data_IF_881310215692
#
_entry.id   IF_881310215692
#
_cell.length_a   1.000
_cell.length_b   1.000
_cell.length_c   1.000
_cell.angle_alpha   90.00
_cell.angle_beta   90.00
_cell.angle_gamma   90.00
#
_symmetry.space_group_name_H-M   'P 1'
#
loop_
_entity.id
_entity.type
_entity.pdbx_description
1 polymer ?
#
# COMPACT_ATOMS: atom_id res chain seq x y z
N UNK A 1 22.39 6.87 -15.33
CA UNK A 1 21.64 6.15 -15.79
C UNK A 1 21.04 5.47 -14.74
N UNK A 2 19.28 6.12 -14.93
CA UNK A 2 18.51 5.63 -13.70
C UNK A 2 18.30 4.75 -13.69
N UNK A 3 18.55 3.69 -12.58
CA UNK A 3 17.91 2.55 -12.15
C UNK A 3 16.46 2.29 -11.90
N UNK A 4 15.57 2.49 -12.49
CA UNK A 4 14.40 2.29 -12.12
C UNK A 4 14.27 0.89 -10.73
N UNK A 5 14.33 1.54 -9.66
CA UNK A 5 13.69 0.12 -9.00
C UNK A 5 12.24 0.14 -9.53
N UNK A 6 12.41 -1.10 -10.42
CA UNK A 6 11.17 -2.26 -10.41
C UNK A 6 11.45 -2.90 -9.01
N UNK A 7 9.51 -2.69 -8.74
CA UNK A 7 8.98 -3.46 -7.65
C UNK A 7 9.25 -4.90 -7.99
N UNK A 8 10.21 -5.32 -7.09
CA UNK A 8 10.33 -7.08 -6.86
C UNK A 8 9.07 -7.55 -7.30
N UNK A 9 9.65 -8.10 -8.62
CA UNK A 9 8.28 -9.03 -9.06
C UNK A 9 7.50 -10.04 -8.21
N UNK A 10 8.37 -10.25 -7.16
CA UNK A 10 8.23 -11.22 -5.81
C UNK A 10 7.01 -10.63 -4.71
N UNK A 11 6.94 -9.37 -4.43
CA UNK A 11 6.61 -8.76 -3.23
C UNK A 11 4.97 -9.00 -3.06
N UNK A 12 4.27 -9.18 -4.26
CA UNK A 12 2.42 -8.89 -3.95
C UNK A 12 1.91 -10.93 -3.94
N UNK A 13 3.22 -11.42 -3.78
CA UNK A 13 2.63 -12.42 -3.35
C UNK A 13 3.34 -13.33 -2.16
N UNK A 14 4.70 -13.30 -2.14
CA UNK A 14 5.59 -13.63 -0.65
C UNK A 14 5.01 -12.74 0.50
N UNK A 15 4.39 -14.03 1.12
CA UNK A 15 4.12 -13.38 2.36
C UNK A 15 5.09 -13.43 3.34
N UNK A 16 6.00 -14.63 2.86
CA UNK A 16 7.14 -14.28 4.05
C UNK A 16 8.41 -12.99 3.88
N UNK A 17 7.87 -12.33 3.42
CA UNK A 17 9.01 -11.43 3.05
C UNK A 17 8.43 -10.13 4.03
N UNK A 18 9.41 -9.63 4.68
CA UNK A 18 9.53 -8.87 6.49
C UNK A 18 10.04 -7.28 5.45
N UNK A 19 8.69 -6.43 5.71
CA UNK A 19 8.68 -5.38 5.02
C UNK A 19 8.33 -4.43 6.15
N UNK A 20 9.56 -3.55 6.47
CA UNK A 20 9.56 -2.49 7.60
C UNK A 20 8.81 -1.47 7.43
N UNK A 21 7.88 -1.16 8.22
CA UNK A 21 6.96 -0.16 8.45
C UNK A 21 7.35 0.70 9.44
N UNK A 22 8.56 0.56 9.70
CA UNK A 22 9.06 2.26 10.85
C UNK A 22 9.72 3.29 10.09
N UNK A 23 9.15 4.09 10.46
CA UNK A 23 9.18 5.04 9.98
C UNK A 23 8.86 5.47 8.51
N UNK A 24 7.42 4.79 8.26
CA UNK A 24 6.25 4.86 7.36
C UNK A 24 5.61 5.84 7.37
N UNK A 25 5.07 6.52 8.50
CA UNK A 25 4.20 7.41 9.15
C UNK A 25 3.10 5.57 9.20
N UNK A 26 3.40 4.67 9.92
CA UNK A 26 2.50 3.58 10.22
C UNK A 26 2.17 4.13 11.17
N UNK A 27 0.67 4.33 11.48
CA UNK A 27 -0.43 4.20 12.85
C UNK A 27 -0.02 2.92 13.84
N UNK A 28 0.25 2.17 13.42
CA UNK A 28 0.58 0.42 13.62
C UNK A 28 1.62 0.38 14.52
N UNK A 29 2.94 1.30 13.63
CA UNK A 29 4.27 1.03 13.77
C UNK A 29 4.87 2.71 14.86
N UNK A 30 4.52 3.58 14.26
CA UNK A 30 5.37 4.78 14.33
C UNK A 30 3.94 5.61 15.58
N UNK A 31 3.19 4.72 16.05
CA UNK A 31 1.95 5.33 16.62
C UNK A 31 2.07 4.98 17.97
N UNK A 32 3.23 3.69 18.16
CA UNK A 32 2.99 2.91 19.53
C UNK A 32 3.28 3.89 20.90
N UNK A 33 3.95 4.90 20.77
CA UNK A 33 4.16 5.91 21.78
C UNK A 33 2.72 6.65 22.27
N UNK A 34 2.00 6.58 20.96
CA UNK A 34 0.46 7.70 21.72
C UNK A 34 -0.17 7.24 22.05
N UNK A 35 -0.18 5.44 21.25
CA UNK A 35 -1.42 4.78 21.99
C UNK A 35 -1.35 3.85 22.76
N UNK A 36 0.29 3.56 23.43
CA UNK A 36 0.80 2.50 24.26
C UNK A 36 1.76 3.07 25.50
N UNK A 37 1.87 4.70 25.50
CA UNK A 37 3.04 5.27 25.95
C UNK A 37 4.32 4.08 25.97
N UNK A 38 4.42 3.33 24.98
CA UNK A 38 5.47 2.78 24.91
C UNK A 38 6.20 2.38 23.38
N UNK A 39 7.45 2.49 23.13
CA UNK A 39 7.47 2.22 21.47
C UNK A 39 7.93 0.91 21.76
N UNK A 40 8.35 0.01 22.67
CA UNK A 40 8.62 -1.11 22.61
C UNK A 40 7.54 -2.13 22.92
N UNK A 41 6.49 -2.01 21.91
CA UNK A 41 5.28 -3.42 22.02
C UNK A 41 5.45 -3.82 20.29
N UNK A 42 5.12 -5.38 20.36
CA UNK A 42 4.69 -5.85 19.66
C UNK A 42 3.40 -5.30 19.10
N UNK A 43 3.43 -4.47 17.99
CA UNK A 43 2.26 -3.67 17.05
C UNK A 43 1.34 -4.84 16.42
N UNK A 44 0.42 -5.51 17.00
CA UNK A 44 -0.68 -6.68 16.26
C UNK A 44 -2.51 -5.98 16.84
N UNK A 45 -2.08 -4.64 17.15
CA UNK A 45 -3.49 -3.97 17.68
C UNK A 45 -4.43 -3.30 16.66
N UNK A 46 -3.70 -2.14 15.35
CA UNK A 46 -4.66 -1.95 14.60
C UNK A 46 -4.99 -2.68 12.94
N UNK A 47 -6.17 -2.47 12.66
CA UNK A 47 -6.38 -3.92 11.61
C UNK A 47 -6.03 -3.28 9.93
N UNK A 48 -4.57 -3.49 9.53
CA UNK A 48 -4.07 -2.88 8.81
C UNK A 48 -2.98 -4.43 8.42
N UNK A 49 -2.14 -4.74 7.07
CA UNK A 49 -1.59 -5.50 7.31
C UNK A 49 0.00 -5.45 7.08
N UNK A 50 0.96 -6.44 7.59
CA UNK A 50 2.46 -6.33 7.31
C UNK A 50 2.65 -6.98 6.03
N UNK A 51 1.88 -6.70 4.63
CA UNK A 51 2.14 -7.41 3.41
C UNK A 51 2.28 -6.10 2.65
N UNK A 52 2.79 -6.41 1.11
CA UNK A 52 2.88 -5.36 0.52
C UNK A 52 1.23 -5.49 -0.01
N UNK A 53 0.65 -4.10 -0.80
CA UNK A 53 -0.80 -4.51 -1.76
C UNK A 53 -0.22 -5.26 -2.64
N UNK A 54 -1.23 -5.70 -3.68
CA UNK A 54 -1.21 -6.96 -4.54
C UNK A 54 -0.16 -6.15 -5.46
N UNK A 55 0.85 -6.83 -7.00
CA UNK A 55 1.21 -5.93 -7.76
C UNK A 55 0.21 -5.15 -8.65
N UNK A 56 -1.08 -5.74 -9.13
CA UNK A 56 -1.77 -4.98 -9.93
C UNK A 56 -1.86 -3.62 -9.07
N UNK A 57 -2.36 -3.40 -8.14
CA UNK A 57 -2.75 -1.91 -6.76
C UNK A 57 -1.51 -1.09 -7.27
N UNK A 58 -0.32 -1.51 -6.99
CA UNK A 58 1.35 -0.93 -6.69
C UNK A 58 1.68 -0.73 -8.55
N UNK A 59 0.92 -1.41 -9.30
CA UNK A 59 1.33 -0.86 -10.74
C UNK A 59 0.15 -0.03 -11.35
N UNK A 60 -1.48 -0.08 -10.90
CA UNK A 60 -1.80 0.84 -11.52
C UNK A 60 -1.39 2.25 -10.34
N UNK A 61 -1.54 2.15 -9.39
CA UNK A 61 -1.03 3.94 -8.65
C UNK A 61 0.65 4.33 -9.47
N UNK A 62 1.60 3.07 -9.43
CA UNK A 62 2.71 3.65 -10.24
C UNK A 62 2.47 4.53 -11.96
N UNK A 63 1.45 3.84 -12.45
CA UNK A 63 1.38 4.33 -13.74
C UNK A 63 0.68 5.66 -14.09
N UNK A 64 -0.56 5.76 -12.61
CA UNK A 64 -0.81 6.88 -12.77
C UNK A 64 -0.16 8.32 -12.02
N UNK A 65 0.60 7.75 -11.26
CA UNK A 65 1.81 8.72 -11.01
C UNK A 65 2.74 8.84 -11.77
N UNK A 66 2.99 8.19 -12.98
CA UNK A 66 4.03 8.85 -14.34
C UNK A 66 3.24 9.99 -14.88
N UNK A 67 2.09 10.73 -15.04
CA UNK A 67 1.70 11.52 -15.42
C UNK A 67 1.23 12.63 -14.25
N UNK A 68 2.08 13.72 -15.04
CA UNK A 68 2.64 14.66 -13.71
C UNK A 68 1.32 15.81 -13.13
N UNK A 69 -0.09 15.34 -13.55
CA UNK A 69 -0.98 16.64 -13.10
C UNK A 69 -2.23 15.87 -12.19
N UNK A 70 -1.97 16.30 -11.36
CA UNK A 70 -3.36 15.61 -10.12
C UNK A 70 -4.73 15.90 -9.93
N UNK A 71 -5.00 16.76 -10.87
CA UNK A 71 -6.34 17.84 -10.87
C UNK A 71 -7.28 16.82 -10.89
N UNK A 72 -8.51 17.13 -10.91
CA UNK A 72 -9.82 16.81 -11.26
C UNK A 72 -9.61 15.37 -11.79
N UNK A 73 -10.37 14.47 -11.50
CA UNK A 73 -10.56 13.30 -11.95
C UNK A 73 -12.10 12.68 -12.42
N UNK A 74 -12.56 12.55 -13.39
CA UNK A 74 -13.64 12.11 -14.21
C UNK A 74 -13.72 10.35 -13.45
N UNK A 75 -14.75 10.06 -13.17
CA UNK A 75 -14.34 8.35 -12.90
C UNK A 75 -14.72 7.60 -14.21
N UNK A 76 -14.04 6.49 -14.47
CA UNK A 76 -14.35 5.82 -15.87
C UNK A 76 -15.38 5.00 -15.43
N UNK A 77 -16.75 4.33 -16.40
CA UNK A 77 -17.02 3.63 -16.22
C UNK A 77 -16.73 2.07 -15.55
N UNK A 78 -15.53 1.39 -16.21
CA UNK A 78 -14.47 0.77 -15.68
C UNK A 78 -14.69 0.46 -14.19
N UNK A 79 -14.61 1.87 -13.40
CA UNK A 79 -14.78 1.64 -12.26
C UNK A 79 -16.10 0.88 -11.55
N UNK A 80 -16.71 1.27 -11.68
CA UNK A 80 -18.42 1.02 -11.59
C UNK A 80 -18.35 -0.68 -12.01
N UNK A 81 -18.07 -1.07 -12.96
CA UNK A 81 -17.90 -2.28 -13.66
C UNK A 81 -17.52 -3.29 -12.82
N UNK A 82 -16.07 -2.99 -12.39
CA UNK A 82 -15.43 -3.52 -11.75
C UNK A 82 -15.95 -3.91 -10.05
N UNK A 83 -16.50 -2.66 -10.19
CA UNK A 83 -17.42 -2.78 -8.14
C UNK A 83 -18.62 -4.04 -8.37
N UNK A 84 -18.89 -3.72 -9.41
CA UNK A 84 -20.30 -4.86 -9.53
C UNK A 84 -19.91 -6.39 -9.97
N UNK A 85 -18.90 -6.20 -11.12
CA UNK A 85 -18.54 -8.07 -10.88
C UNK A 85 -17.64 -8.17 -9.79
N UNK A 86 -17.53 -7.93 -8.80
CA UNK A 86 -16.62 -7.85 -7.30
C UNK A 86 -18.09 -8.79 -6.21
N UNK A 87 -18.74 -7.88 -6.00
CA UNK A 87 -20.16 -8.13 -5.67
C UNK A 87 -20.73 -8.82 -5.95
N UNK A 88 -21.21 -9.58 -7.29
CA UNK A 88 -21.68 -10.34 -7.91
C UNK A 88 -21.33 -11.80 -7.89
#
# INVERSE_FOLDING_TARGET
MNKRKAFPHDYGFNFDLEISRIKSSSLKYDGRQGMFGNTDVIPLWVADMDFAAPLAVTKALSERAIHPIYGYTIYPDSLYESLTEWLE
#
